data_IF_304690235580
#
_entry.id   IF_304690235580
#
_cell.length_a   1.000
_cell.length_b   1.000
_cell.length_c   1.000
_cell.angle_alpha   90.00
_cell.angle_beta   90.00
_cell.angle_gamma   90.00
#
_symmetry.space_group_name_H-M   'P 1'
#
loop_
_entity.id
_entity.type
_entity.pdbx_description
1 polymer ?
#
# COMPACT_ATOMS: atom_id res chain seq x y z
N UNK A 1 80.71 -45.26 -9.50
CA UNK A 1 79.59 -45.82 -8.64
C UNK A 1 79.96 -44.37 -7.58
N UNK A 2 78.83 -43.43 -7.61
CA UNK A 2 78.93 -42.29 -7.18
C UNK A 2 77.42 -41.77 -6.83
N UNK A 3 77.26 -41.63 -5.41
CA UNK A 3 75.83 -41.43 -4.65
C UNK A 3 75.64 -40.41 -4.85
N UNK A 4 74.40 -39.44 -5.57
CA UNK A 4 73.70 -38.32 -5.24
C UNK A 4 72.40 -38.69 -4.72
N UNK A 5 71.96 -38.62 -3.54
CA UNK A 5 70.90 -38.16 -2.86
C UNK A 5 70.30 -36.98 -3.15
N UNK A 6 69.18 -36.96 -3.68
CA UNK A 6 68.43 -35.83 -3.95
C UNK A 6 66.82 -35.95 -2.81
N UNK A 7 67.26 -35.17 -1.85
CA UNK A 7 65.95 -35.12 -1.13
C UNK A 7 64.94 -34.10 -2.04
N UNK A 8 63.88 -34.81 -2.10
CA UNK A 8 62.34 -33.64 -2.84
C UNK A 8 61.98 -33.44 -1.61
N UNK A 9 61.85 -32.26 -1.59
CA UNK A 9 60.73 -31.16 -0.58
C UNK A 9 59.55 -31.48 -1.22
N UNK A 10 58.19 -32.24 -1.25
CA UNK A 10 57.06 -31.66 -1.31
C UNK A 10 56.48 -30.57 -0.86
N UNK A 11 56.85 -29.78 -1.09
CA UNK A 11 55.96 -28.33 -0.12
C UNK A 11 54.77 -28.87 -0.87
N UNK A 12 53.53 -29.10 0.36
CA UNK A 12 52.55 -28.98 0.07
C UNK A 12 51.94 -27.62 0.23
N UNK A 13 51.30 -26.91 -0.96
CA UNK A 13 50.84 -25.57 -1.09
C UNK A 13 49.54 -25.72 -0.76
N UNK A 14 49.05 -26.58 0.53
CA UNK A 14 47.20 -26.12 0.50
C UNK A 14 46.92 -24.58 0.21
N UNK A 15 46.24 -24.68 -0.97
CA UNK A 15 45.89 -23.35 -1.03
C UNK A 15 44.35 -23.59 -0.45
N UNK A 16 44.22 -22.59 0.68
CA UNK A 16 42.73 -22.73 0.95
C UNK A 16 41.57 -22.23 -0.05
N UNK A 17 40.81 -23.08 -0.61
CA UNK A 17 39.61 -22.88 -0.96
C UNK A 17 38.51 -22.31 -0.52
N UNK A 18 38.69 -20.87 -0.30
CA UNK A 18 37.79 -19.46 0.14
C UNK A 18 36.30 -19.91 -0.13
N UNK A 19 35.52 -21.19 0.07
CA UNK A 19 34.33 -21.05 -0.20
C UNK A 19 33.83 -19.83 0.02
N UNK A 20 33.11 -19.00 -0.87
CA UNK A 20 32.33 -17.63 -0.36
C UNK A 20 31.41 -18.39 -0.59
N UNK A 21 30.72 -18.69 0.98
CA UNK A 21 29.26 -18.54 1.04
C UNK A 21 28.59 -17.62 0.36
N UNK A 22 27.55 -17.97 -0.48
CA UNK A 22 26.69 -17.23 -1.15
C UNK A 22 26.12 -16.85 -0.12
N UNK A 23 25.86 -15.20 0.83
CA UNK A 23 25.24 -14.54 1.70
C UNK A 23 23.93 -14.40 0.48
N UNK A 24 22.60 -15.29 0.71
CA UNK A 24 21.72 -14.99 0.22
C UNK A 24 21.39 -13.79 1.02
N UNK A 25 21.59 -12.76 0.39
CA UNK A 25 20.58 -11.23 0.56
C UNK A 25 19.77 -11.44 -0.05
N UNK A 26 18.77 -11.98 0.88
CA UNK A 26 17.38 -12.01 0.70
C UNK A 26 17.17 -10.37 0.75
N UNK A 27 17.12 -9.28 -0.49
CA UNK A 27 16.64 -8.12 0.09
C UNK A 27 15.49 -8.30 -0.34
N UNK A 28 14.81 -7.45 1.06
CA UNK A 28 13.85 -7.25 1.01
C UNK A 28 13.51 -6.43 -0.54
N UNK A 29 13.07 -7.15 -1.53
CA UNK A 29 12.05 -6.34 -2.80
C UNK A 29 11.14 -5.45 -2.13
N UNK A 30 11.69 -4.33 -1.84
CA UNK A 30 10.50 -3.40 -1.21
C UNK A 30 9.48 -3.44 -2.31
N UNK A 31 8.00 -3.80 -2.21
CA UNK A 31 6.82 -4.59 -2.64
C UNK A 31 6.38 -3.00 -3.51
N UNK A 32 6.31 -2.90 -4.59
CA UNK A 32 6.21 -1.54 -5.41
C UNK A 32 4.33 -1.75 -5.47
N UNK A 33 4.14 -0.90 -4.18
CA UNK A 33 2.81 -0.41 -5.06
C UNK A 33 2.90 0.39 -6.12
N UNK A 34 1.25 -0.21 -7.23
CA UNK A 34 1.30 0.37 -8.03
C UNK A 34 0.28 1.23 -8.01
N UNK A 35 0.10 2.34 -7.35
CA UNK A 35 -1.04 3.51 -7.21
C UNK A 35 -1.38 4.21 -8.34
N UNK A 36 -2.84 4.46 -8.70
CA UNK A 36 -2.97 5.75 -9.48
C UNK A 36 -4.56 6.41 -9.44
N UNK A 37 -4.49 7.72 -9.57
CA UNK A 37 -5.36 8.50 -9.62
C UNK A 37 -6.11 8.32 -10.57
N UNK A 38 -7.83 8.16 -10.71
CA UNK A 38 -8.52 8.42 -12.09
C UNK A 38 -9.92 9.34 -11.88
N UNK A 39 -9.37 9.76 -12.07
CA UNK A 39 -11.10 11.31 -12.28
C UNK A 39 -12.34 10.51 -12.89
N UNK A 40 -13.59 10.20 -11.95
CA UNK A 40 -14.17 9.41 -12.51
C UNK A 40 -15.33 9.69 -13.51
N UNK A 41 -15.08 11.68 -13.87
CA UNK A 41 -15.96 11.75 -14.60
C UNK A 41 -15.11 11.73 -16.23
N UNK A 42 -14.13 11.81 -16.55
CA UNK A 42 -13.25 11.58 -17.26
C UNK A 42 -12.75 10.37 -17.60
N UNK A 43 -12.16 9.79 -17.10
CA UNK A 43 -12.13 8.20 -16.87
C UNK A 43 -10.63 8.74 -17.19
N UNK A 44 -9.69 9.10 -16.92
CA UNK A 44 -8.29 9.92 -17.06
C UNK A 44 -7.45 9.17 -15.57
N UNK A 45 -6.23 8.36 -16.11
CA UNK A 45 -5.29 8.49 -14.87
C UNK A 45 -4.89 9.85 -14.99
N UNK A 46 -4.03 10.37 -13.56
CA UNK A 46 -4.02 11.35 -13.34
C UNK A 46 -2.56 11.17 -12.37
N UNK A 47 -1.71 11.73 -11.81
CA UNK A 47 -0.55 12.47 -10.81
C UNK A 47 -0.55 13.24 -10.44
N UNK A 48 -0.84 13.13 -9.23
CA UNK A 48 -1.10 14.43 -8.26
C UNK A 48 0.10 15.03 -7.77
N UNK A 49 1.23 13.83 -7.85
CA UNK A 49 2.32 13.50 -7.16
C UNK A 49 3.36 14.66 -7.59
N UNK A 50 3.54 14.86 -9.13
CA UNK A 50 4.19 15.12 -9.92
C UNK A 50 3.63 16.51 -10.85
N UNK A 51 2.33 16.75 -11.00
CA UNK A 51 1.44 17.78 -11.97
C UNK A 51 0.69 18.42 -11.20
N UNK A 52 1.48 19.63 -11.03
CA UNK A 52 -0.14 20.33 -10.13
C UNK A 52 -1.15 20.59 -10.98
N UNK A 53 -1.28 20.53 -12.02
CA UNK A 53 -2.70 20.47 -12.68
C UNK A 53 -3.19 19.40 -12.56
N UNK A 54 -2.90 18.28 -12.36
CA UNK A 54 -3.61 16.85 -12.20
C UNK A 54 -3.73 17.36 -10.74
N UNK A 55 -3.19 17.84 -9.86
CA UNK A 55 -3.66 17.94 -8.37
C UNK A 55 -5.18 18.45 -8.68
N UNK A 56 -4.72 19.70 -9.27
CA UNK A 56 -5.82 21.11 -9.34
C UNK A 56 -7.30 20.08 -10.20
N UNK A 57 -6.77 19.46 -10.93
CA UNK A 57 -7.94 18.28 -11.33
C UNK A 57 -9.21 17.51 -10.67
N UNK A 58 -7.89 16.81 -9.44
CA UNK A 58 -8.49 16.26 -8.47
C UNK A 58 -9.21 17.01 -7.72
N UNK A 59 -8.49 17.95 -7.12
CA UNK A 59 -8.96 18.61 -6.39
C UNK A 59 -10.51 19.38 -6.61
N UNK A 60 -11.09 19.56 -7.93
CA UNK A 60 -12.03 20.19 -8.57
C UNK A 60 -13.10 19.58 -9.16
N UNK A 61 -12.59 18.04 -8.65
CA UNK A 61 -13.51 17.09 -9.37
C UNK A 61 -14.80 16.71 -8.29
N UNK A 62 -15.59 16.12 -8.39
CA UNK A 62 -17.05 15.87 -7.75
C UNK A 62 -16.33 14.46 -7.30
N UNK A 63 -15.90 13.73 -7.97
CA UNK A 63 -15.63 12.42 -7.25
C UNK A 63 -14.30 12.09 -8.08
N UNK A 64 -13.34 11.57 -7.48
CA UNK A 64 -12.19 10.48 -8.00
C UNK A 64 -11.69 9.21 -7.24
N UNK A 65 -11.03 8.60 -7.85
CA UNK A 65 -10.88 7.33 -7.38
C UNK A 65 -9.48 7.29 -6.98
N UNK A 66 -8.93 6.76 -6.47
CA UNK A 66 -7.69 5.87 -6.11
C UNK A 66 -7.38 4.48 -5.83
N UNK A 67 -6.48 4.24 -6.94
CA UNK A 67 -6.41 2.47 -6.96
C UNK A 67 -5.01 1.87 -6.66
N UNK A 68 -4.52 1.30 -5.49
CA UNK A 68 -2.98 0.88 -5.03
C UNK A 68 -3.26 -0.73 -5.16
N UNK A 69 -2.49 -1.36 -6.00
CA UNK A 69 -2.53 -3.01 -6.52
C UNK A 69 -0.76 -3.10 -5.90
N UNK A 70 -0.43 -4.32 -5.62
CA UNK A 70 0.81 -5.24 -5.76
C UNK A 70 0.30 -6.72 -5.55
N UNK A 71 1.35 -7.57 -5.33
CA UNK A 71 0.64 -8.80 -5.54
C UNK A 71 -0.10 -9.48 -4.36
N UNK A 72 -0.06 -9.12 -3.55
CA UNK A 72 -0.87 -9.26 -2.35
C UNK A 72 -1.33 -8.64 -1.17
N UNK A 73 -1.81 -7.39 -2.29
CA UNK A 73 -2.91 -6.23 -1.46
C UNK A 73 -3.45 -5.34 -3.10
N UNK A 74 -4.67 -5.44 -2.94
CA UNK A 74 -5.46 -4.02 -3.57
C UNK A 74 -6.60 -3.36 -2.56
N UNK A 75 -6.74 -1.80 -3.31
CA UNK A 75 -7.40 -1.33 -2.78
C UNK A 75 -7.94 -0.53 -3.57
N UNK A 76 -9.32 0.51 -3.12
CA UNK A 76 -9.85 1.22 -4.08
C UNK A 76 -10.56 2.26 -2.78
N UNK A 77 -9.87 3.46 -2.90
CA UNK A 77 -10.28 4.33 -2.34
C UNK A 77 -11.12 5.40 -3.17
N UNK A 78 -12.52 6.13 -3.19
CA UNK A 78 -13.43 6.79 -3.64
C UNK A 78 -13.85 7.85 -2.87
N UNK A 79 -14.13 9.32 -3.59
CA UNK A 79 -13.58 10.64 -2.69
C UNK A 79 -14.83 11.25 -3.38
N UNK A 80 -15.64 11.79 -2.75
CA UNK A 80 -16.98 12.50 -3.17
C UNK A 80 -17.20 13.54 -2.60
N UNK A 81 -17.53 14.33 -3.47
CA UNK A 81 -17.95 16.14 -2.66
C UNK A 81 -18.53 17.13 -4.02
N UNK A 82 -19.74 17.46 -3.85
CA UNK A 82 -20.96 17.75 -4.97
C UNK A 82 -20.68 19.07 -4.86
N UNK A 83 -19.80 19.94 -4.29
CA UNK A 83 -18.79 21.07 -4.19
C UNK A 83 -17.13 21.05 -4.82
N UNK A 84 -16.95 19.53 -5.25
CA UNK A 84 -15.47 19.44 -5.59
C UNK A 84 -15.08 19.26 -3.96
N UNK A 85 -14.17 18.06 -4.32
CA UNK A 85 -13.09 17.66 -3.20
C UNK A 85 -12.89 18.20 -2.10
N UNK A 86 -11.93 19.48 -2.88
CA UNK A 86 -11.25 20.17 -1.95
C UNK A 86 -12.41 21.28 -1.41
N UNK A 87 -12.54 21.60 -2.02
CA UNK A 87 -14.24 22.77 -0.79
C UNK A 87 -14.82 22.37 -0.13
N UNK A 88 -15.30 20.86 -0.10
CA UNK A 88 -16.12 19.86 0.89
C UNK A 88 -14.85 19.73 1.98
N UNK A 89 -13.87 19.10 1.43
CA UNK A 89 -12.41 18.56 2.42
C UNK A 89 -12.56 20.31 3.65
N UNK A 90 -11.95 21.12 2.91
CA UNK A 90 -11.97 22.84 3.87
C UNK A 90 -13.07 23.06 4.45
N UNK A 91 -14.33 22.50 4.16
CA UNK A 91 -15.41 23.25 4.47
C UNK A 91 -16.38 22.82 5.35
N UNK A 92 -17.31 22.82 5.57
CA UNK A 92 -18.41 22.27 6.67
C UNK A 92 -19.22 20.66 6.20
N UNK A 93 -19.27 20.55 4.79
CA UNK A 93 -19.77 19.46 3.98
C UNK A 93 -18.91 18.55 4.05
N UNK A 94 -18.02 18.35 4.22
CA UNK A 94 -16.90 17.14 3.70
C UNK A 94 -16.89 16.50 2.81
N UNK A 95 -15.78 15.59 2.59
CA UNK A 95 -15.71 14.37 1.63
C UNK A 95 -16.34 13.39 1.90
N UNK A 96 -17.69 12.45 1.01
CA UNK A 96 -17.56 11.34 1.77
C UNK A 96 -16.31 10.15 0.74
N UNK A 97 -16.16 9.44 1.63
CA UNK A 97 -15.05 8.34 1.21
C UNK A 97 -15.42 7.17 1.49
N UNK A 98 -15.09 5.93 0.41
CA UNK A 98 -15.12 5.03 0.87
C UNK A 98 -13.80 4.39 0.49
N UNK A 99 -13.46 3.05 1.30
CA UNK A 99 -12.67 2.65 0.78
C UNK A 99 -13.04 1.16 0.75
N UNK A 100 -12.82 0.58 0.09
CA UNK A 100 -12.46 -1.32 -0.11
C UNK A 100 -10.98 -1.59 -0.22
N UNK A 101 -10.55 -2.67 0.18
CA UNK A 101 -8.95 -3.23 0.68
C UNK A 101 -9.18 -5.05 0.69
N UNK A 102 -8.73 -5.67 -0.50
CA UNK A 102 -8.09 -7.45 -0.28
C UNK A 102 -6.82 -7.60 -0.16
N UNK A 103 -6.80 -8.21 1.10
CA UNK A 103 -5.27 -8.36 0.95
C UNK A 103 -5.33 -10.39 0.33
N UNK A 104 -4.95 -10.75 -0.46
CA UNK A 104 -4.87 -11.62 -0.72
C UNK A 104 -3.75 -12.97 -0.21
N UNK A 105 -4.60 -14.41 -0.33
CA UNK A 105 -4.20 -15.48 0.86
C UNK A 105 -2.58 -15.99 -0.16
N UNK A 106 -2.76 -16.04 -1.46
CA UNK A 106 -1.77 -16.24 -2.11
C UNK A 106 -1.23 -15.12 -3.15
N UNK A 107 -0.22 -14.75 -4.01
CA UNK A 107 0.22 -14.05 -4.15
C UNK A 107 0.04 -14.43 -5.48
N UNK A 108 -0.85 -13.49 -6.20
CA UNK A 108 -1.37 -13.78 -7.63
C UNK A 108 -2.77 -14.94 -8.04
N UNK A 109 -3.29 -14.93 -6.88
CA UNK A 109 -4.77 -15.49 -6.32
C UNK A 109 -5.66 -14.31 -6.12
N UNK A 110 -6.23 -14.08 -7.23
CA UNK A 110 -7.07 -13.17 -6.32
C UNK A 110 -8.64 -14.04 -5.57
N UNK A 111 -8.41 -15.18 -5.39
CA UNK A 111 -9.92 -16.07 -5.14
C UNK A 111 -10.19 -16.35 -4.13
N UNK A 112 -9.21 -16.09 -2.98
CA UNK A 112 -9.18 -16.15 -2.08
C UNK A 112 -8.27 -14.50 -1.14
N UNK A 113 -9.52 -13.88 -0.35
CA UNK A 113 -8.95 -12.65 0.55
C UNK A 113 -9.47 -12.39 1.90
N UNK A 114 -9.07 -11.17 2.49
CA UNK A 114 -9.69 -10.61 3.76
C UNK A 114 -9.39 -9.43 3.54
N UNK A 115 -10.09 -8.58 4.12
CA UNK A 115 -9.63 -7.31 4.21
C UNK A 115 -11.57 -6.49 4.72
N UNK A 116 -11.38 -5.44 3.75
CA UNK A 116 -12.57 -4.85 4.28
C UNK A 116 -13.38 -3.73 3.81
N UNK A 117 -15.02 -2.81 3.90
CA UNK A 117 -15.08 -1.74 3.66
C UNK A 117 -15.88 -0.95 4.42
N UNK A 118 -14.54 0.35 4.02
CA UNK A 118 -15.04 1.55 5.11
C UNK A 118 -15.42 2.96 4.33
N UNK A 119 -16.59 3.43 4.92
CA UNK A 119 -17.24 4.25 4.76
C UNK A 119 -16.79 5.50 6.03
N UNK A 120 -16.48 6.86 5.41
CA UNK A 120 -16.43 7.92 6.24
C UNK A 120 -16.45 9.20 5.76
N UNK A 121 -17.18 10.51 6.42
CA UNK A 121 -17.00 11.76 5.85
C UNK A 121 -15.96 12.71 6.50
N UNK A 122 -14.92 12.77 5.70
CA UNK A 122 -13.36 13.30 6.08
C UNK A 122 -12.93 14.69 5.83
N UNK A 123 -12.74 15.67 7.00
CA UNK A 123 -12.79 17.11 6.65
C UNK A 123 -11.05 17.29 6.87
N UNK A 124 -10.86 18.59 7.10
CA UNK A 124 -9.36 18.91 7.35
C UNK A 124 -9.01 19.37 8.71
N UNK A 125 -10.06 20.02 8.82
CA UNK A 125 -9.73 20.63 10.43
C UNK A 125 -10.45 19.55 11.73
N UNK A 126 -11.62 19.10 11.05
CA UNK A 126 -12.41 18.50 11.95
C UNK A 126 -12.30 16.42 12.46
N UNK A 127 -12.96 16.23 12.79
CA UNK A 127 -12.34 14.49 13.13
C UNK A 127 -13.58 13.92 12.10
N UNK A 128 -13.29 12.57 11.07
CA UNK A 128 -14.19 12.23 10.48
C UNK A 128 -15.15 11.54 10.95
N UNK A 129 -16.65 12.16 10.49
CA UNK A 129 -17.76 11.68 10.72
C UNK A 129 -18.24 10.10 9.67
N UNK A 130 -19.03 9.55 10.50
CA UNK A 130 -20.19 8.63 9.78
C UNK A 130 -19.09 7.50 9.41
N UNK A 131 -18.43 7.08 10.54
CA UNK A 131 -16.92 6.17 10.54
C UNK A 131 -17.73 4.83 10.12
N UNK A 132 -17.84 3.90 9.46
CA UNK A 132 -18.19 2.69 9.16
C UNK A 132 -17.32 1.61 8.91
N UNK A 133 -16.94 0.73 9.03
CA UNK A 133 -16.56 -0.56 8.46
C UNK A 133 -16.94 -1.94 8.79
N UNK A 134 -17.04 -2.53 7.89
CA UNK A 134 -17.57 -3.75 7.38
C UNK A 134 -16.24 -4.83 7.31
N UNK A 135 -15.80 -5.63 7.81
CA UNK A 135 -15.01 -6.64 7.29
C UNK A 135 -15.33 -7.56 6.37
N UNK A 136 -14.14 -7.88 5.39
CA UNK A 136 -14.99 -9.66 4.76
C UNK A 136 -13.87 -10.01 4.50
N UNK A 137 -14.77 -11.55 4.68
CA UNK A 137 -13.20 -12.63 4.63
C UNK A 137 -13.86 -13.86 3.11
N UNK A 138 -13.01 -13.78 2.63
CA UNK A 138 -13.54 -14.96 1.22
C UNK A 138 -12.40 -15.75 1.20
N UNK A 139 -12.64 -16.51 2.17
CA UNK A 139 -11.82 -17.77 2.45
C UNK A 139 -12.19 -19.44 2.61
N UNK A 140 -11.89 -20.11 2.05
CA UNK A 140 -12.18 -21.53 1.90
C UNK A 140 -11.87 -22.54 2.62
N UNK A 141 -10.82 -21.75 3.80
CA UNK A 141 -10.25 -23.08 4.71
C UNK A 141 -10.43 -22.25 5.90
N UNK A 142 -11.54 -22.91 6.51
CA UNK A 142 -12.27 -22.55 7.48
C UNK A 142 -11.56 -22.41 8.90
N UNK A 143 -10.40 -23.01 8.98
CA UNK A 143 -9.31 -22.55 9.96
C UNK A 143 -8.86 -21.88 10.03
N UNK A 144 -7.87 -21.32 9.15
CA UNK A 144 -7.42 -20.21 8.38
C UNK A 144 -8.13 -19.29 8.34
N UNK A 145 -9.57 -19.25 8.17
CA UNK A 145 -10.30 -18.00 8.05
C UNK A 145 -10.77 -17.76 9.74
N UNK A 146 -10.90 -18.88 10.49
CA UNK A 146 -11.10 -18.28 12.02
C UNK A 146 -9.68 -17.34 12.20
N UNK A 147 -8.50 -17.82 12.06
CA UNK A 147 -7.59 -17.50 12.78
C UNK A 147 -7.36 -16.12 12.18
N UNK A 148 -7.85 -15.67 10.84
CA UNK A 148 -7.57 -14.25 10.37
C UNK A 148 -8.60 -13.77 11.00
N UNK A 149 -9.73 -13.93 10.87
CA UNK A 149 -10.81 -13.29 11.66
C UNK A 149 -10.52 -12.42 13.33
N UNK A 150 -9.93 -13.81 13.61
CA UNK A 150 -9.62 -13.35 15.13
C UNK A 150 -8.56 -12.49 15.89
N UNK A 151 -7.76 -12.57 14.88
CA UNK A 151 -6.44 -11.73 14.33
C UNK A 151 -6.88 -10.17 14.42
N UNK A 152 -8.13 -9.60 13.08
CA UNK A 152 -8.44 -8.62 12.41
C UNK A 152 -9.37 -8.33 13.35
N UNK A 153 -10.17 -8.47 13.97
CA UNK A 153 -10.72 -8.47 15.03
C UNK A 153 -10.48 -7.34 16.10
N UNK A 154 -8.84 -7.84 16.64
CA UNK A 154 -8.13 -7.31 17.14
C UNK A 154 -7.50 -5.91 16.88
N UNK A 155 -7.49 -6.11 15.84
CA UNK A 155 -6.77 -4.59 14.86
C UNK A 155 -8.28 -3.61 14.28
N UNK A 156 -9.03 -4.37 14.58
CA UNK A 156 -9.71 -3.34 13.69
C UNK A 156 -10.24 -1.96 13.92
N UNK A 157 -10.41 -1.33 15.14
CA UNK A 157 -9.60 0.15 15.39
C UNK A 157 -8.77 0.92 14.69
N UNK A 158 -7.43 -0.17 14.95
CA UNK A 158 -6.06 0.46 14.11
C UNK A 158 -6.25 0.62 12.64
N UNK A 159 -6.85 -0.34 12.22
CA UNK A 159 -6.84 -0.33 10.62
C UNK A 159 -7.74 1.00 10.36
N UNK A 160 -8.92 1.07 11.09
CA UNK A 160 -9.79 2.08 10.57
C UNK A 160 -9.20 3.58 10.96
N UNK A 161 -8.28 3.77 11.88
CA UNK A 161 -7.83 4.91 11.93
C UNK A 161 -6.40 5.15 11.14
N UNK A 162 -5.75 4.01 10.82
CA UNK A 162 -4.35 3.84 9.62
C UNK A 162 -5.29 4.57 8.13
N UNK A 163 -6.64 3.89 7.97
CA UNK A 163 -6.71 4.30 7.02
C UNK A 163 -7.70 5.62 6.53
N UNK A 164 -8.05 6.35 7.46
CA UNK A 164 -8.55 7.61 8.09
C UNK A 164 -7.37 8.36 7.97
N UNK A 165 -6.27 8.03 8.20
CA UNK A 165 -5.13 9.07 8.92
C UNK A 165 -4.77 9.39 6.76
N UNK A 166 -4.61 8.17 6.52
CA UNK A 166 -3.94 8.09 5.21
C UNK A 166 -4.84 8.67 4.03
N UNK A 167 -5.70 8.15 4.18
CA UNK A 167 -6.47 9.25 3.46
C UNK A 167 -6.78 10.52 3.44
N UNK A 168 -7.04 10.94 4.52
CA UNK A 168 -7.27 12.23 4.95
C UNK A 168 -5.37 12.92 4.51
N UNK A 169 -4.23 12.54 4.87
CA UNK A 169 -3.06 12.90 4.53
C UNK A 169 -2.96 13.19 3.04
N UNK A 170 -3.42 12.03 2.39
CA UNK A 170 -3.69 11.89 0.30
C UNK A 170 -4.15 13.55 0.04
N UNK A 171 -5.24 13.73 0.70
CA UNK A 171 -5.98 14.89 0.62
C UNK A 171 -5.21 16.30 0.86
N UNK A 172 -5.34 16.22 2.27
CA UNK A 172 -4.34 17.99 2.52
C UNK A 172 -2.93 17.80 2.07
N UNK A 173 -1.96 16.82 1.80
CA UNK A 173 -0.58 17.16 1.23
C UNK A 173 -0.31 16.83 -0.02
N UNK A 174 -1.51 16.19 -0.92
CA UNK A 174 -1.37 15.69 -2.07
C UNK A 174 -2.44 16.56 -3.33
N UNK A 175 -3.84 15.93 -2.68
CA UNK A 175 -4.34 16.86 -3.60
C UNK A 175 -5.05 18.17 -3.08
N UNK A 176 -5.48 18.63 -2.00
CA UNK A 176 -5.87 20.00 -1.83
C UNK A 176 -4.84 21.03 -0.93
N UNK A 177 -3.63 20.63 -1.33
CA UNK A 177 -2.39 21.14 -0.69
C UNK A 177 -2.34 22.60 -0.98
N UNK A 178 -2.14 23.60 0.23
CA UNK A 178 -2.66 24.55 0.57
C UNK A 178 -0.95 25.24 -0.46
N UNK A 179 -1.12 26.01 -1.40
CA UNK A 179 -0.06 26.96 -1.76
C UNK A 179 0.78 27.56 -0.51
N UNK A 180 2.29 27.71 0.06
CA UNK A 180 2.78 28.75 0.57
C UNK A 180 2.54 29.55 -0.03
N UNK A 181 1.87 30.96 1.06
CA UNK A 181 1.12 32.37 0.69
C UNK A 181 2.57 32.89 0.62
#
# INVERSE_FOLDING_TARGET
MKYYTYLLCFSVLSFPVIAETISDYRGETAQKNLTRYIDSKEQRILDPSTSIRDAKNLANSVEFEVYMVNEDFSSRSVFVSGEGVCNGFEGDNGVDFTNSTNNYINPNDDSEYYGGVMGASLYRQNEPKNVQYVPVYVINNPQLEKEIRQREEGQTKQIIKDKLDSNKQLLDKMVCKKGEK
#
